data_IF_677718345525
#
_entry.id   IF_677718345525
#
_cell.length_a   1.000
_cell.length_b   1.000
_cell.length_c   1.000
_cell.angle_alpha   90.00
_cell.angle_beta   90.00
_cell.angle_gamma   90.00
#
_symmetry.space_group_name_H-M   'P 1'
#
loop_
_entity.id
_entity.type
_entity.pdbx_description
1 polymer ?
#
# COMPACT_ATOMS: atom_id res chain seq x y z
N UNK A 1 -15.16 -46.65 23.76
CA UNK A 1 -13.76 -46.83 24.31
C UNK A 1 -12.97 -45.71 23.14
N UNK A 2 -12.27 -44.91 23.71
CA UNK A 2 -11.26 -44.88 24.92
C UNK A 2 -11.52 -42.81 25.16
N UNK A 3 -11.62 -42.19 26.31
CA UNK A 3 -12.32 -41.09 26.88
C UNK A 3 -10.51 -40.69 27.53
N UNK A 4 -9.92 -39.82 26.81
CA UNK A 4 -8.52 -39.62 27.98
C UNK A 4 -8.56 -38.11 28.08
N UNK A 5 -8.66 -38.30 29.49
CA UNK A 5 -9.02 -37.09 30.66
C UNK A 5 -7.55 -37.20 30.71
N UNK A 6 -6.81 -35.85 30.50
CA UNK A 6 -5.21 -35.29 31.39
C UNK A 6 -5.78 -34.20 32.68
N UNK A 7 -5.78 -34.54 33.86
CA UNK A 7 -5.66 -33.38 34.96
C UNK A 7 -4.38 -33.31 35.36
N UNK A 8 -3.74 -32.33 35.42
CA UNK A 8 -2.77 -32.06 36.18
C UNK A 8 -2.48 -31.64 37.06
N UNK A 9 -1.98 -31.71 38.24
CA UNK A 9 -1.53 -32.34 39.46
C UNK A 9 -1.78 -30.72 40.44
N UNK A 10 -2.13 -30.24 41.54
CA UNK A 10 -1.66 -28.82 42.17
C UNK A 10 -0.62 -29.06 43.47
N UNK A 11 0.71 -29.00 43.10
CA UNK A 11 1.52 -29.27 44.39
C UNK A 11 1.69 -28.16 45.55
N UNK A 12 1.03 -28.23 46.57
CA UNK A 12 1.31 -27.40 47.96
C UNK A 12 2.95 -27.48 47.91
N UNK A 13 3.34 -26.35 48.41
CA UNK A 13 4.73 -26.88 49.25
C UNK A 13 4.64 -26.10 50.72
N UNK A 14 5.03 -27.04 51.39
CA UNK A 14 4.88 -26.52 53.30
C UNK A 14 6.21 -26.80 53.54
N UNK A 15 6.29 -26.04 54.66
CA UNK A 15 7.77 -26.25 55.48
C UNK A 15 9.20 -25.78 55.62
N UNK A 16 9.37 -24.98 56.15
CA UNK A 16 10.68 -24.37 56.45
C UNK A 16 11.14 -23.20 57.56
N UNK A 17 10.65 -23.91 58.66
CA UNK A 17 11.02 -22.77 60.35
C UNK A 17 12.13 -23.44 60.76
N UNK A 18 13.43 -22.53 60.87
CA UNK A 18 14.22 -22.67 61.76
C UNK A 18 15.39 -21.79 61.96
N UNK A 19 15.55 -21.01 63.08
CA UNK A 19 16.49 -20.43 63.80
C UNK A 19 17.99 -19.35 63.00
N UNK A 20 18.12 -18.10 63.91
CA UNK A 20 19.17 -17.81 64.66
C UNK A 20 20.44 -17.49 63.57
N UNK A 21 20.23 -15.82 63.76
CA UNK A 21 22.14 -15.53 63.48
C UNK A 21 22.66 -15.54 63.46
N UNK A 22 23.90 -15.06 62.97
CA UNK A 22 24.92 -15.01 62.92
C UNK A 22 26.07 -14.00 61.84
N UNK A 23 26.33 -12.94 62.11
CA UNK A 23 26.52 -11.81 61.48
C UNK A 23 28.00 -11.83 61.26
N UNK A 24 28.16 -12.22 59.94
CA UNK A 24 28.87 -12.63 59.29
C UNK A 24 29.17 -11.58 57.86
N UNK A 25 30.39 -10.77 57.82
CA UNK A 25 30.32 -9.70 56.55
C UNK A 25 30.23 -10.49 55.38
N UNK A 26 29.19 -10.28 54.01
CA UNK A 26 29.52 -10.60 52.53
C UNK A 26 30.52 -9.40 52.20
N UNK A 27 31.98 -9.71 51.90
CA UNK A 27 33.17 -9.51 51.08
C UNK A 27 31.50 -8.75 49.76
N UNK A 28 32.12 -7.48 49.37
CA UNK A 28 30.96 -7.00 48.31
C UNK A 28 31.88 -7.84 46.57
N UNK A 29 31.16 -8.63 46.50
CA UNK A 29 31.02 -9.18 45.20
C UNK A 29 29.78 -8.57 44.04
N UNK A 30 31.00 -7.66 43.85
CA UNK A 30 30.41 -7.12 42.50
C UNK A 30 29.70 -7.95 41.53
N UNK A 31 28.61 -8.83 41.27
CA UNK A 31 28.06 -9.98 40.72
C UNK A 31 27.91 -8.77 39.40
N UNK A 32 28.34 -8.53 38.46
CA UNK A 32 27.95 -8.00 37.23
C UNK A 32 26.70 -8.24 36.50
N UNK A 33 25.51 -7.89 37.03
CA UNK A 33 24.37 -8.33 37.06
C UNK A 33 24.02 -7.66 35.11
N UNK A 34 24.49 -8.82 34.74
CA UNK A 34 24.02 -9.21 33.34
C UNK A 34 22.62 -9.70 32.78
N UNK A 35 21.59 -8.78 33.59
CA UNK A 35 20.47 -8.90 32.99
C UNK A 35 20.55 -9.07 31.34
N UNK A 36 20.32 -10.32 30.87
CA UNK A 36 20.06 -10.90 29.75
C UNK A 36 18.65 -10.22 29.36
N UNK A 37 18.91 -9.38 28.21
CA UNK A 37 18.14 -8.62 27.69
C UNK A 37 17.34 -9.18 26.58
N UNK A 38 16.33 -10.54 27.04
CA UNK A 38 16.03 -11.62 26.38
C UNK A 38 14.37 -10.34 25.80
N UNK A 39 14.51 -10.29 24.80
CA UNK A 39 13.36 -9.52 23.99
C UNK A 39 12.05 -10.21 24.66
N UNK A 40 11.13 -9.36 25.65
CA UNK A 40 9.59 -9.57 26.07
C UNK A 40 9.16 -10.30 24.44
N UNK A 41 8.54 -11.39 24.55
CA UNK A 41 8.02 -11.98 23.52
C UNK A 41 6.20 -11.30 23.45
N UNK A 42 6.05 -10.70 25.21
CA UNK A 42 4.67 -10.89 24.88
C UNK A 42 4.51 -9.47 24.32
N UNK A 43 5.28 -8.78 23.94
CA UNK A 43 4.59 -7.45 23.17
C UNK A 43 4.62 -8.01 21.57
N UNK A 44 5.13 -9.15 21.09
CA UNK A 44 4.56 -9.67 19.25
C UNK A 44 3.69 -10.68 19.74
N UNK A 45 3.21 -10.92 21.00
CA UNK A 45 2.06 -12.25 20.74
C UNK A 45 1.04 -11.21 20.82
N UNK A 46 0.76 -10.18 21.36
CA UNK A 46 -0.78 -9.42 21.31
C UNK A 46 -1.01 -8.22 20.31
N UNK A 47 -0.08 -8.10 19.53
CA UNK A 47 -0.36 -7.27 18.62
C UNK A 47 -0.06 -8.38 17.20
N UNK A 48 -1.80 -7.67 16.81
CA UNK A 48 -1.71 -8.13 14.96
C UNK A 48 -0.93 -7.00 14.59
N UNK A 49 0.46 -7.80 13.93
CA UNK A 49 1.30 -7.09 13.29
C UNK A 49 1.13 -7.05 11.97
N UNK A 50 0.91 -6.05 10.96
CA UNK A 50 0.97 -5.55 9.79
C UNK A 50 1.90 -6.32 9.28
N UNK A 51 3.14 -5.87 9.97
CA UNK A 51 4.42 -6.21 9.54
C UNK A 51 4.80 -7.24 9.43
N UNK A 52 4.60 -8.45 10.39
CA UNK A 52 4.75 -10.13 10.03
C UNK A 52 3.62 -10.45 9.01
N UNK A 53 2.59 -10.05 9.11
CA UNK A 53 1.41 -10.37 7.97
C UNK A 53 2.08 -10.26 6.46
N UNK A 54 2.36 -8.97 6.39
CA UNK A 54 3.25 -8.48 5.03
C UNK A 54 4.65 -9.44 5.12
N UNK A 55 5.32 -9.47 5.87
CA UNK A 55 6.41 -10.20 5.51
C UNK A 55 6.10 -12.08 5.60
N UNK A 56 5.50 -12.04 6.21
CA UNK A 56 4.78 -13.68 5.81
C UNK A 56 4.41 -14.31 4.35
N UNK A 57 3.36 -12.92 3.98
CA UNK A 57 2.58 -13.12 2.95
C UNK A 57 3.67 -12.95 1.73
N UNK A 58 4.96 -12.07 1.77
CA UNK A 58 5.34 -11.83 0.97
C UNK A 58 6.76 -12.79 0.69
N UNK A 59 6.93 -13.59 1.88
CA UNK A 59 7.93 -15.30 1.71
C UNK A 59 6.81 -15.93 1.10
N UNK A 60 5.83 -16.31 1.75
CA UNK A 60 5.13 -17.37 0.72
C UNK A 60 4.98 -17.18 -0.83
N UNK A 61 4.49 -15.84 -1.22
CA UNK A 61 4.84 -15.23 -2.67
C UNK A 61 6.67 -15.83 -3.14
N UNK A 62 7.84 -16.40 -2.63
CA UNK A 62 8.76 -16.38 -3.09
C UNK A 62 9.25 -15.46 -2.72
N UNK A 63 9.28 -13.96 -2.51
CA UNK A 63 10.18 -13.00 -2.28
C UNK A 63 11.20 -12.88 -1.32
N UNK A 64 12.12 -12.75 -1.36
CA UNK A 64 13.44 -12.79 -0.61
C UNK A 64 13.78 -12.28 0.66
N UNK A 65 14.33 -12.72 1.60
CA UNK A 65 13.51 -12.52 3.18
C UNK A 65 14.06 -10.27 3.11
N UNK A 66 15.16 -10.27 2.71
CA UNK A 66 15.80 -9.09 2.26
C UNK A 66 14.83 -8.01 1.50
N UNK A 67 14.45 -7.95 0.17
CA UNK A 67 13.33 -7.90 -0.20
C UNK A 67 11.59 -7.39 0.48
N UNK A 68 11.43 -8.78 1.23
CA UNK A 68 10.18 -8.64 2.02
C UNK A 68 10.14 -7.97 3.24
N UNK A 69 11.54 -7.95 3.68
CA UNK A 69 11.71 -6.93 5.42
C UNK A 69 12.08 -5.26 4.78
N UNK A 70 12.69 -4.94 3.64
CA UNK A 70 12.43 -3.92 3.07
C UNK A 70 11.52 -3.25 2.62
N UNK A 71 10.48 -3.94 1.51
CA UNK A 71 9.25 -3.94 1.26
C UNK A 71 8.53 -3.50 2.26
N UNK A 72 8.37 -4.46 3.34
CA UNK A 72 7.19 -4.08 4.51
C UNK A 72 7.64 -2.56 5.47
N UNK A 73 8.48 -2.73 5.64
CA UNK A 73 9.44 -1.55 6.65
C UNK A 73 8.94 -0.48 5.82
N UNK A 74 9.74 -0.01 4.46
CA UNK A 74 8.79 0.87 3.83
C UNK A 74 7.49 1.40 3.13
N UNK A 75 6.63 0.27 3.55
CA UNK A 75 5.57 0.21 2.74
C UNK A 75 4.63 1.43 4.43
N UNK A 76 3.71 2.62 3.14
CA UNK A 76 2.75 2.99 4.26
C UNK A 76 1.43 2.16 5.05
N UNK A 77 1.33 1.34 4.28
CA UNK A 77 0.63 0.70 4.40
C UNK A 77 0.95 -1.24 4.46
N UNK A 78 1.63 -2.17 5.54
CA UNK A 78 2.46 -3.11 4.91
C UNK A 78 1.52 -4.28 5.14
N UNK A 79 0.84 -4.17 5.64
CA UNK A 79 -0.51 -5.67 4.80
C UNK A 79 -1.29 -5.46 4.01
N UNK A 80 -1.57 -4.10 3.15
CA UNK A 80 -2.43 -3.78 2.21
C UNK A 80 -1.46 -4.32 0.91
N UNK A 81 0.10 -3.60 1.61
CA UNK A 81 1.19 -3.98 0.54
C UNK A 81 1.49 -5.18 0.50
N UNK A 82 1.48 -6.34 1.61
CA UNK A 82 1.86 -7.82 0.93
C UNK A 82 0.52 -8.05 0.52
N UNK A 83 -0.90 -7.97 0.61
CA UNK A 83 -2.13 -8.47 0.03
C UNK A 83 -1.90 -8.07 -1.19
N UNK A 84 -1.81 -7.40 -1.42
CA UNK A 84 -1.58 -6.61 -2.92
C UNK A 84 -0.66 -6.99 -3.79
N UNK A 85 0.65 -7.59 -3.33
CA UNK A 85 1.60 -8.37 -3.77
C UNK A 85 0.85 -10.17 -4.24
N UNK A 86 0.50 -10.07 -3.44
CA UNK A 86 0.13 -11.73 -2.72
C UNK A 86 -1.48 -11.81 -3.80
N UNK A 87 -1.95 -10.97 -3.98
CA UNK A 87 -3.13 -11.32 -4.94
C UNK A 87 -2.88 -10.71 -6.40
N UNK A 88 -2.16 -10.28 -6.83
CA UNK A 88 -1.66 -10.38 -7.85
C UNK A 88 -0.68 -11.34 -8.44
N UNK A 89 0.35 -12.10 -7.89
CA UNK A 89 0.60 -13.64 -8.30
C UNK A 89 -0.11 -14.55 -8.45
N UNK A 90 -1.37 -14.35 -7.38
CA UNK A 90 -1.91 -15.65 -7.50
C UNK A 90 -3.17 -15.42 -8.62
N UNK A 91 -3.33 -14.15 -9.05
CA UNK A 91 -4.35 -14.48 -9.58
C UNK A 91 -4.34 -13.87 -11.05
N UNK A 92 -3.12 -14.17 -11.64
CA UNK A 92 -2.07 -13.15 -13.27
C UNK A 92 -0.98 -14.09 -12.93
N UNK A 93 -0.79 -14.02 -13.92
CA UNK A 93 0.88 -14.68 -14.40
C UNK A 93 1.98 -13.35 -14.01
N UNK A 94 1.42 -12.06 -13.32
CA UNK A 94 2.55 -11.23 -13.04
C UNK A 94 2.98 -11.95 -11.75
N UNK A 95 4.17 -12.22 -11.94
CA UNK A 95 5.34 -12.67 -10.93
C UNK A 95 5.37 -11.96 -9.33
N UNK A 96 5.34 -12.55 -8.31
CA UNK A 96 4.99 -11.46 -6.65
C UNK A 96 6.86 -10.08 -6.90
N UNK A 97 7.55 -10.78 -7.96
CA UNK A 97 8.92 -9.66 -7.63
C UNK A 97 8.55 -8.53 -8.81
N UNK A 98 7.72 -8.91 -10.06
CA UNK A 98 7.25 -7.70 -10.36
C UNK A 98 6.44 -7.09 -10.11
N UNK A 99 5.10 -7.59 -9.45
CA UNK A 99 4.34 -6.83 -8.72
C UNK A 99 5.07 -5.77 -7.33
N UNK A 100 5.50 -6.27 -6.55
CA UNK A 100 6.39 -5.69 -5.31
C UNK A 100 6.84 -4.09 -5.57
N UNK A 101 7.11 -3.92 -6.71
CA UNK A 101 7.55 -2.29 -6.81
C UNK A 101 6.34 -1.72 -7.18
N UNK A 102 5.10 -1.78 -7.62
CA UNK A 102 3.79 -1.00 -7.74
C UNK A 102 3.74 -1.16 -7.14
N UNK A 103 3.10 -2.21 -6.36
CA UNK A 103 2.39 -2.31 -4.95
C UNK A 103 3.11 -1.53 -3.96
N UNK A 104 4.48 -1.28 -3.75
CA UNK A 104 5.12 -0.47 -2.56
C UNK A 104 4.78 1.10 -3.01
N UNK A 105 4.50 1.48 -4.50
CA UNK A 105 4.69 3.04 -4.78
C UNK A 105 2.95 3.34 -4.17
N UNK A 106 2.13 2.42 -4.81
CA UNK A 106 0.96 2.40 -4.53
C UNK A 106 0.06 3.41 -3.56
N UNK A 107 -0.43 4.42 -3.05
CA UNK A 107 -1.49 4.81 -2.13
C UNK A 107 -2.17 4.39 -1.73
N UNK A 108 -2.87 3.19 -2.54
CA UNK A 108 -3.62 2.62 -2.05
C UNK A 108 -3.77 1.24 -3.06
N UNK A 109 -2.82 0.31 -2.16
CA UNK A 109 -2.59 -1.30 -2.71
C UNK A 109 -3.26 -2.07 -2.87
N UNK A 110 -4.49 -2.25 -1.91
CA UNK A 110 -5.53 -3.06 -2.68
C UNK A 110 -6.69 -2.53 -3.62
N UNK A 111 -6.93 -1.23 -4.03
CA UNK A 111 -7.34 -0.58 -5.47
C UNK A 111 -6.45 -1.34 -6.64
N UNK A 112 -5.25 -0.67 -6.29
CA UNK A 112 -4.25 -1.26 -7.36
C UNK A 112 -4.63 -3.05 -8.25
N UNK A 113 -3.97 -3.78 -6.92
CA UNK A 113 -4.33 -5.04 -6.91
C UNK A 113 -6.36 -5.01 -8.07
N UNK A 114 -6.85 -4.59 -7.32
CA UNK A 114 -8.02 -4.86 -8.10
C UNK A 114 -8.19 -4.61 -9.33
N UNK A 115 -7.61 -3.41 -9.69
CA UNK A 115 -7.34 -3.24 -11.26
C UNK A 115 -6.38 -3.91 -11.67
N UNK A 116 -5.77 -4.39 -11.51
CA UNK A 116 -4.27 -5.17 -12.14
C UNK A 116 -5.77 -6.28 -12.70
N UNK A 117 -5.71 -7.62 -11.64
CA UNK A 117 -6.43 -8.25 -11.57
C UNK A 117 -7.88 -8.50 -12.48
N UNK A 118 -8.57 -7.42 -12.20
CA UNK A 118 -10.08 -6.95 -13.12
C UNK A 118 -8.97 -6.99 -14.83
N UNK A 119 -8.55 -6.02 -15.13
CA UNK A 119 -7.70 -5.79 -16.35
C UNK A 119 -7.03 -7.21 -16.80
N UNK A 120 -6.52 -8.23 -16.39
CA UNK A 120 -5.88 -9.51 -16.65
C UNK A 120 -7.11 -10.44 -16.93
N UNK A 121 -7.75 -10.74 -16.03
CA UNK A 121 -8.94 -10.91 -16.39
C UNK A 121 -9.88 -11.12 -17.92
N UNK A 122 -9.52 -10.30 -18.07
CA UNK A 122 -10.29 -9.73 -19.17
C UNK A 122 -9.55 -9.54 -20.57
N UNK A 123 -7.91 -9.41 -20.73
CA UNK A 123 -7.15 -9.13 -21.54
C UNK A 123 -6.49 -10.66 -21.84
N UNK A 124 -7.02 -11.64 -21.28
CA UNK A 124 -6.32 -12.56 -21.21
C UNK A 124 -4.79 -12.77 -21.33
N UNK A 125 -4.31 -12.02 -20.32
CA UNK A 125 -2.87 -11.61 -19.99
C UNK A 125 -1.75 -11.01 -20.87
N UNK A 126 -2.24 -10.52 -21.78
CA UNK A 126 -1.85 -10.12 -23.10
C UNK A 126 -1.08 -9.11 -23.04
N UNK A 127 -1.09 -8.10 -21.64
CA UNK A 127 -1.02 -6.97 -21.36
C UNK A 127 -0.43 -6.61 -19.83
N UNK A 128 -0.16 -7.60 -19.11
CA UNK A 128 0.02 -8.07 -17.69
C UNK A 128 1.30 -6.82 -17.32
N UNK A 129 2.13 -6.90 -17.58
CA UNK A 129 3.19 -5.95 -17.30
C UNK A 129 2.37 -3.91 -17.25
N UNK A 130 1.85 -3.96 -18.85
CA UNK A 130 0.90 -2.35 -18.52
C UNK A 130 0.06 -2.53 -17.62
N UNK A 131 -0.32 -3.37 -17.33
CA UNK A 131 -1.66 -3.19 -16.68
C UNK A 131 -1.15 -2.66 -15.24
N UNK A 132 -0.08 -3.08 -14.57
CA UNK A 132 0.78 -2.63 -13.43
C UNK A 132 0.80 -1.06 -13.41
N UNK A 133 1.64 -0.94 -15.13
CA UNK A 133 1.92 0.71 -15.48
C UNK A 133 0.25 1.64 -15.42
N UNK A 134 -0.58 1.08 -15.98
CA UNK A 134 -1.75 1.92 -16.21
C UNK A 134 -2.38 2.01 -14.96
N UNK A 135 -2.62 0.57 -14.55
CA UNK A 135 -3.61 0.69 -13.02
C UNK A 135 -2.57 1.87 -11.88
N UNK A 136 -1.61 1.51 -12.03
CA UNK A 136 -0.43 2.60 -11.01
C UNK A 136 -0.17 3.81 -11.46
N UNK A 137 -0.65 4.34 -12.31
CA UNK A 137 -0.70 5.65 -12.84
C UNK A 137 -2.20 6.05 -12.54
N UNK A 138 -3.03 5.66 -12.56
CA UNK A 138 -4.47 6.57 -11.99
C UNK A 138 -4.59 6.51 -11.27
N UNK A 139 -5.04 7.74 -10.47
CA UNK A 139 -5.26 8.29 -9.06
C UNK A 139 -6.81 7.13 -8.69
N UNK A 140 -7.36 6.76 -9.38
CA UNK A 140 -8.48 5.64 -9.36
C UNK A 140 -9.00 4.64 -9.82
N UNK A 141 -7.84 3.61 -9.43
CA UNK A 141 -7.67 2.22 -9.95
C UNK A 141 -8.52 1.47 -10.14
N UNK A 142 -9.57 1.46 -9.13
CA UNK A 142 -10.46 0.52 -9.33
C UNK A 142 -11.50 1.51 -10.57
N UNK A 143 -11.84 2.82 -10.91
CA UNK A 143 -12.52 3.13 -11.78
C UNK A 143 -11.98 2.94 -12.90
N UNK A 144 -10.64 3.17 -13.19
CA UNK A 144 -10.27 3.10 -14.56
C UNK A 144 -10.55 1.49 -14.71
N UNK A 145 -9.82 0.69 -14.19
CA UNK A 145 -10.35 -1.25 -14.02
C UNK A 145 -11.68 -1.63 -14.94
N UNK A 146 -12.69 -0.84 -14.16
CA UNK A 146 -14.20 -0.91 -14.45
C UNK A 146 -14.19 -0.36 -15.65
N UNK A 147 -13.62 1.02 -16.16
CA UNK A 147 -14.12 1.30 -17.67
C UNK A 147 -13.23 -0.04 -18.74
N UNK A 148 -11.68 -0.05 -18.47
CA UNK A 148 -11.24 -1.18 -19.20
C UNK A 148 -11.90 -2.42 -19.21
N UNK A 149 -12.43 -3.02 -17.74
CA UNK A 149 -13.02 -4.25 -18.29
C UNK A 149 -14.69 -3.99 -18.49
N UNK A 150 -15.07 -3.08 -18.69
CA UNK A 150 -16.73 -2.92 -18.92
C UNK A 150 -16.62 -2.42 -20.77
N UNK A 151 -15.82 -1.87 -21.52
CA UNK A 151 -15.66 -1.48 -22.20
C UNK A 151 -14.98 -2.38 -23.14
N UNK A 152 -14.22 -3.33 -22.72
CA UNK A 152 -13.87 -4.65 -23.18
C UNK A 152 -14.61 -5.57 -23.33
N UNK A 153 -15.92 -5.56 -22.23
CA UNK A 153 -16.64 -6.47 -22.11
C UNK A 153 -17.60 -6.31 -23.07
N UNK A 154 -17.86 -5.61 -24.13
CA UNK A 154 -18.72 -4.99 -24.93
C UNK A 154 -18.82 -4.55 -26.30
N UNK A 155 -17.41 -4.16 -26.31
CA UNK A 155 -17.10 -3.72 -27.96
C UNK A 155 -15.83 -4.67 -27.96
N UNK A 156 -15.52 -5.17 -29.08
CA UNK A 156 -14.33 -5.66 -29.58
C UNK A 156 -13.28 -4.47 -30.13
N UNK A 157 -12.75 -4.01 -28.69
CA UNK A 157 -11.17 -3.45 -29.02
C UNK A 157 -9.80 -3.75 -29.13
N UNK A 158 -8.99 -3.38 -29.62
CA UNK A 158 -7.16 -3.68 -28.77
C UNK A 158 -7.56 -3.51 -27.31
N UNK A 159 -6.61 -4.18 -26.48
CA UNK A 159 -6.81 -3.99 -25.11
C UNK A 159 -6.04 -2.78 -25.23
N UNK A 160 -5.11 -2.59 -25.87
CA UNK A 160 -4.48 -1.47 -25.45
C UNK A 160 -5.37 -0.14 -25.32
N UNK A 161 -5.55 0.20 -26.83
CA UNK A 161 -6.72 1.37 -27.00
C UNK A 161 -7.59 1.45 -25.98
N UNK A 162 -8.36 0.17 -24.82
CA UNK A 162 -9.39 0.47 -24.13
C UNK A 162 -8.47 1.26 -23.09
N UNK A 163 -7.22 1.05 -22.98
CA UNK A 163 -6.35 1.05 -21.64
C UNK A 163 -6.21 2.67 -21.76
N UNK A 164 -5.21 3.36 -22.88
CA UNK A 164 -5.52 4.34 -23.60
C UNK A 164 -6.82 5.67 -23.75
N UNK A 165 -8.21 4.94 -23.91
CA UNK A 165 -9.00 5.82 -23.58
C UNK A 165 -9.85 5.93 -22.09
N UNK A 166 -9.13 4.90 -21.44
CA UNK A 166 -9.65 4.90 -19.73
C UNK A 166 -8.78 6.05 -19.23
N UNK A 167 -7.04 5.78 -19.66
CA UNK A 167 -7.00 6.52 -18.75
C UNK A 167 -6.82 7.95 -18.62
N UNK A 168 -7.46 8.40 -20.38
CA UNK A 168 -7.70 9.95 -20.60
C UNK A 168 -8.80 10.40 -19.99
N UNK A 169 -9.67 9.59 -19.93
CA UNK A 169 -11.18 9.88 -19.16
C UNK A 169 -11.04 9.97 -17.41
N UNK A 170 -9.70 9.03 -17.58
CA UNK A 170 -10.05 8.95 -15.55
C UNK A 170 -9.13 10.88 -14.90
N UNK A 171 -8.69 11.16 -16.06
CA UNK A 171 -7.63 12.34 -15.92
C UNK A 171 -8.75 13.61 -15.93
N UNK A 172 -10.08 13.53 -17.00
CA UNK A 172 -10.82 14.73 -16.62
C UNK A 172 -12.00 14.71 -15.71
N UNK A 173 -12.25 13.55 -14.44
CA UNK A 173 -12.58 13.95 -13.49
C UNK A 173 -12.44 14.22 -12.19
N UNK A 174 -11.09 14.97 -12.60
CA UNK A 174 -10.45 15.42 -11.19
C UNK A 174 -10.60 17.22 -11.53
N UNK A 175 -10.89 17.57 -12.64
CA UNK A 175 -11.45 19.16 -12.77
C UNK A 175 -13.07 18.95 -13.17
N UNK A 176 -13.24 19.48 -11.68
CA UNK A 176 -14.71 19.02 -11.04
C UNK A 176 -15.88 20.10 -12.04
N UNK A 177 -16.28 19.51 -13.42
CA UNK A 177 -17.37 19.41 -14.42
C UNK A 177 -17.92 18.02 -14.32
N UNK A 178 -18.49 17.41 -13.72
CA UNK A 178 -19.61 16.53 -13.23
C UNK A 178 -20.02 17.08 -14.64
N UNK A 179 -20.10 16.12 -16.10
CA UNK A 179 -20.73 15.99 -17.25
C UNK A 179 -21.76 15.08 -16.95
N UNK A 180 -23.03 15.27 -16.34
CA UNK A 180 -24.26 14.43 -16.26
C UNK A 180 -25.42 15.26 -17.13
N UNK A 181 -24.44 16.05 -18.03
CA UNK A 181 -25.96 16.76 -19.27
C UNK A 181 -25.83 15.76 -20.08
N UNK A 182 -26.46 15.25 -21.12
CA UNK A 182 -27.02 14.50 -22.47
C UNK A 182 -26.44 15.23 -23.19
N UNK A 183 -26.32 14.76 -25.00
CA UNK A 183 -25.99 15.94 -26.19
C UNK A 183 -27.18 16.51 -26.45
N UNK A 184 -27.29 17.56 -25.69
CA UNK A 184 -28.42 18.96 -26.00
C UNK A 184 -27.93 19.16 -27.32
N UNK A 185 -28.57 19.16 -28.48
CA UNK A 185 -28.12 19.85 -29.56
C UNK A 185 -28.52 21.18 -29.31
N UNK A 186 -27.50 22.20 -29.61
CA UNK A 186 -27.04 23.82 -29.23
C UNK A 186 -28.23 24.16 -30.33
N UNK A 187 -28.88 25.15 -29.57
CA UNK A 187 -29.02 26.68 -29.81
C UNK A 187 -27.88 27.81 -29.64
N UNK A 188 -27.69 28.04 -31.15
CA UNK A 188 -26.49 29.39 -31.21
C UNK A 188 -27.13 30.34 -30.62
N UNK A 189 -26.04 31.19 -28.95
CA UNK A 189 -26.26 32.05 -28.80
C UNK A 189 -26.18 32.32 -27.37
N UNK A 190 -25.08 32.56 -26.59
CA UNK A 190 -24.83 32.95 -25.14
C UNK A 190 -23.26 33.38 -25.06
N UNK A 191 -22.52 34.25 -24.99
CA UNK A 191 -21.05 34.65 -25.45
C UNK A 191 -21.11 35.12 -24.19
N UNK A 192 -20.10 34.41 -22.79
CA UNK A 192 -19.68 35.11 -21.72
C UNK A 192 -19.21 36.17 -21.73
N UNK A 193 -19.42 37.65 -21.72
CA UNK A 193 -18.98 38.85 -21.66
C UNK A 193 -17.80 38.25 -20.20
N UNK A 194 -16.45 38.22 -20.54
CA UNK A 194 -15.28 38.52 -19.92
C UNK A 194 -15.54 39.79 -19.14
N UNK A 195 -16.07 40.30 -17.83
CA UNK A 195 -15.91 41.51 -17.46
C UNK A 195 -14.70 42.37 -17.31
N UNK A 196 -13.98 43.12 -17.42
CA UNK A 196 -12.86 43.20 -17.40
C UNK A 196 -12.78 44.49 -16.66
N UNK A 197 -12.66 44.20 -15.56
CA UNK A 197 -12.16 45.10 -14.14
C UNK A 197 -10.59 45.18 -14.49
N UNK A 198 -10.10 46.45 -14.62
CA UNK A 198 -9.15 47.16 -14.73
C UNK A 198 -7.95 47.02 -13.48
N UNK A 199 -7.46 46.15 -13.62
CA UNK A 199 -6.27 46.26 -12.83
C UNK A 199 -5.04 47.07 -13.07
N UNK A 200 -5.15 48.22 -11.89
CA UNK A 200 -4.12 49.51 -12.23
C UNK A 200 -2.68 49.02 -12.32
N UNK A 201 -1.81 49.69 -13.05
CA UNK A 201 -0.40 49.27 -13.63
C UNK A 201 0.32 50.43 -12.61
N UNK A 202 1.28 50.00 -11.69
CA UNK A 202 2.47 50.14 -11.40
C UNK A 202 3.52 49.12 -11.44
N UNK A 203 4.63 49.24 -11.64
CA UNK A 203 6.01 49.93 -12.37
C UNK A 203 6.93 49.03 -12.38
N UNK A 204 7.55 49.09 -13.65
CA UNK A 204 8.31 48.50 -14.05
C UNK A 204 9.78 48.57 -13.07
N UNK A 205 10.69 47.86 -12.77
CA UNK A 205 11.79 48.36 -12.35
C UNK A 205 12.93 47.72 -12.75
N UNK A 206 13.39 48.05 -14.17
CA UNK A 206 14.50 47.95 -14.92
C UNK A 206 15.86 47.84 -14.44
N UNK A 207 16.70 46.71 -13.83
CA UNK A 207 17.92 47.03 -13.23
C UNK A 207 18.81 47.48 -14.26
N UNK A 208 19.37 48.56 -14.71
CA UNK A 208 20.71 49.05 -15.23
C UNK A 208 21.71 48.17 -15.31
N UNK A 209 22.36 47.36 -16.05
CA UNK A 209 23.76 47.07 -15.79
C UNK A 209 24.72 48.00 -16.20
N UNK A 210 25.11 48.46 -15.64
CA UNK A 210 26.80 49.58 -16.53
C UNK A 210 27.28 48.55 -17.10
N UNK A 211 28.04 48.75 -18.39
CA UNK A 211 28.82 48.39 -19.19
C UNK A 211 29.37 49.54 -19.19
N UNK A 212 31.21 49.88 -19.14
CA UNK A 212 32.29 50.96 -19.82
C UNK A 212 33.73 50.19 -19.00
N UNK A 213 34.30 50.26 -20.27
CA UNK A 213 35.84 50.19 -19.96
C UNK A 213 36.41 48.89 -18.97
#
# INVERSE_FOLDING_TARGET
MLKSKKAVSKGQNKQGSSTFGIVTVPVLAIAGLLTAILPDMAIAASYRNDYSICAQGLLKAGITPEAASQGCANALRPRDFGACVVKIDRQTEITAADALSYCGRARRPEELATCVVGVSSITKEAINPSALNYCGRSLLPVRFGQCVVGLLSKIELPPNQALDTCIDGSDSSVIGVSSSTPPTLLPTGSSPSLETTPVPTQQQFIPTQPGTN
#
